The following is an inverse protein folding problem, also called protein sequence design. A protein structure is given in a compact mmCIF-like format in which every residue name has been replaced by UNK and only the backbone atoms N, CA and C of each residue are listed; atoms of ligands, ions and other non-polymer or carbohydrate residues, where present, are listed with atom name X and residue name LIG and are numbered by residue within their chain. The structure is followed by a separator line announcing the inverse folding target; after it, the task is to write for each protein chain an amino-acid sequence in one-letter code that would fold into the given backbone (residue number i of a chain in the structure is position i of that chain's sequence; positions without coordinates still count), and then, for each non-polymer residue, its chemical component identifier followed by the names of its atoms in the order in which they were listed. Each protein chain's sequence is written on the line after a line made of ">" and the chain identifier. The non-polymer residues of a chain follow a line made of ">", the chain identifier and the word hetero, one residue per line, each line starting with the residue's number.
data_IF_599434076655
#
_entry.id   IF_599434076655
#
_cell.length_a   1.000
_cell.length_b   1.000
_cell.length_c   1.000
_cell.angle_alpha   90.00
_cell.angle_beta   90.00
_cell.angle_gamma   90.00
#
_symmetry.space_group_name_H-M   'P 1'
#
loop_
_entity.id
_entity.type
_entity.pdbx_description
1 polymer ?
#
# COMPACT_ATOMS: atom_id res chain seq x y z
N UNK A 1 -4.40 -1.91 18.21
CA UNK A 1 -5.22 -2.52 17.27
C UNK A 1 -4.81 -2.66 16.16
N UNK A 2 -3.70 -3.10 15.47
CA UNK A 2 -3.51 -3.01 13.77
C UNK A 2 -4.20 -3.36 13.20
N UNK A 3 -4.47 -2.41 11.85
CA UNK A 3 -5.28 -2.79 10.92
C UNK A 3 -4.59 -2.58 9.84
N UNK A 4 -4.31 -4.02 9.12
CA UNK A 4 -3.39 -4.02 7.82
C UNK A 4 -4.60 -4.24 6.50
N UNK A 5 -5.05 -3.13 5.68
CA UNK A 5 -6.18 -3.50 4.66
C UNK A 5 -5.41 -3.92 3.86
N UNK A 6 -5.89 -4.80 3.15
CA UNK A 6 -6.37 -5.98 1.94
C UNK A 6 -6.73 -5.71 0.75
N UNK A 7 -6.49 -5.31 -0.52
CA UNK A 7 -7.50 -4.87 -1.70
C UNK A 7 -7.60 -6.07 -2.66
N UNK A 8 -8.84 -5.68 -2.91
CA UNK A 8 -9.62 -6.57 -3.99
C UNK A 8 -10.27 -5.97 -4.89
N UNK A 9 -9.63 -6.46 -6.21
CA UNK A 9 -10.07 -6.17 -7.62
C UNK A 9 -10.74 -6.97 -8.08
N UNK A 10 -11.89 -6.80 -8.45
CA UNK A 10 -13.34 -7.85 -8.88
C UNK A 10 -13.67 -6.75 -10.73
N UNK A 11 -13.61 -7.52 -11.58
CA UNK A 11 -13.90 -7.19 -12.59
C UNK A 11 -15.05 -7.38 -13.21
N UNK A 12 -14.69 -8.56 -13.07
CA UNK A 12 -16.43 -9.57 -13.18
C UNK A 12 -16.30 -10.66 -11.76
N UNK A 13 -17.37 -11.03 -12.12
CA UNK A 13 -17.61 -12.42 -10.73
C UNK A 13 -16.93 -13.85 -11.85
N UNK A 14 -17.04 -13.72 -12.96
CA UNK A 14 -16.66 -14.72 -13.88
C UNK A 14 -15.35 -14.71 -14.35
N UNK A 15 -13.96 -15.72 -14.76
CA UNK A 15 -13.32 -15.33 -15.68
C UNK A 15 -13.88 -15.82 -16.83
N UNK A 16 -12.94 -15.31 -18.00
CA UNK A 16 -12.64 -15.76 -19.12
C UNK A 16 -13.34 -17.15 -19.77
N UNK A 17 -13.11 -17.71 -19.38
CA UNK A 17 -13.68 -19.35 -19.45
C UNK A 17 -14.92 -19.67 -18.63
N UNK A 18 -15.24 -19.01 -17.87
CA UNK A 18 -17.13 -18.96 -17.50
C UNK A 18 -16.92 -19.59 -16.19
N UNK A 19 -15.94 -20.09 -15.40
CA UNK A 19 -15.91 -20.30 -14.23
C UNK A 19 -15.88 -18.70 -13.25
N UNK A 20 -16.83 -19.29 -12.02
CA UNK A 20 -16.99 -18.02 -10.96
C UNK A 20 -15.50 -18.04 -10.19
N UNK A 21 -15.26 -17.04 -10.10
CA UNK A 21 -14.10 -16.57 -9.27
C UNK A 21 -14.56 -16.91 -7.71
N UNK A 22 -14.13 -17.60 -7.46
CA UNK A 22 -13.62 -18.03 -5.71
C UNK A 22 -13.78 -17.35 -4.74
N UNK A 23 -12.73 -15.84 -5.28
CA UNK A 23 -12.81 -15.30 -3.78
C UNK A 23 -13.95 -14.12 -4.10
N UNK A 24 -14.44 -13.77 -5.65
CA UNK A 24 -16.00 -13.13 -5.84
C UNK A 24 -17.09 -13.76 -5.03
N UNK A 25 -17.40 -15.42 -5.29
CA UNK A 25 -18.62 -15.99 -4.40
C UNK A 25 -18.16 -15.83 -2.76
N UNK A 26 -16.51 -15.89 -2.08
CA UNK A 26 -16.86 -15.64 -0.75
C UNK A 26 -17.17 -14.32 -0.32
N UNK A 27 -16.34 -12.97 -1.34
CA UNK A 27 -17.19 -11.66 -0.58
C UNK A 27 -18.55 -11.46 -1.12
N UNK A 28 -19.04 -12.07 -1.67
CA UNK A 28 -20.89 -12.18 -1.44
C UNK A 28 -21.59 -12.70 -0.62
N UNK A 29 -20.46 -14.01 -0.52
CA UNK A 29 -21.01 -14.62 0.59
C UNK A 29 -21.24 -13.70 1.97
N UNK A 30 -19.91 -13.09 2.38
CA UNK A 30 -19.26 -12.48 3.82
C UNK A 30 -20.59 -11.41 3.30
N UNK A 31 -21.24 -10.81 2.48
CA UNK A 31 -22.23 -9.33 2.10
C UNK A 31 -23.09 -9.75 2.06
N UNK A 32 -23.72 -10.79 2.12
CA UNK A 32 -25.14 -11.07 1.92
C UNK A 32 -25.92 -12.18 2.85
N UNK A 33 -24.61 -12.59 3.69
CA UNK A 33 -25.25 -13.73 4.94
C UNK A 33 -25.12 -12.45 6.04
N UNK A 34 -25.62 -11.59 6.34
CA UNK A 34 -25.73 -10.94 7.82
C UNK A 34 -24.99 -11.01 8.83
N UNK A 35 -23.73 -12.02 8.96
CA UNK A 35 -23.19 -12.69 9.60
C UNK A 35 -21.68 -11.79 9.82
N UNK A 36 -22.13 -10.71 9.58
CA UNK A 36 -20.56 -9.42 9.91
C UNK A 36 -20.70 -9.41 11.29
N UNK A 37 -19.70 -8.82 12.25
CA UNK A 37 -19.33 -8.19 13.26
C UNK A 37 -20.54 -7.04 13.54
N UNK A 38 -20.57 -5.97 13.21
CA UNK A 38 -21.58 -5.11 13.02
C UNK A 38 -23.35 -5.56 13.15
N UNK A 39 -23.52 -6.28 12.16
CA UNK A 39 -25.17 -6.78 12.54
C UNK A 39 -25.31 -8.15 14.42
N UNK A 40 -24.45 -9.02 14.07
CA UNK A 40 -24.74 -10.16 15.12
C UNK A 40 -23.29 -10.27 16.53
N UNK A 41 -22.56 -9.24 16.63
CA UNK A 41 -21.45 -9.13 17.57
C UNK A 41 -20.45 -10.12 17.33
N UNK A 42 -19.21 -9.90 17.69
CA UNK A 42 -17.97 -10.47 17.31
C UNK A 42 -17.93 -11.67 17.85
N UNK A 43 -18.81 -12.58 18.73
CA UNK A 43 -18.57 -13.75 18.87
C UNK A 43 -19.85 -14.91 17.99
N UNK A 44 -20.54 -13.85 16.99
CA UNK A 44 -21.01 -14.50 16.65
C UNK A 44 -21.03 -14.31 15.05
N UNK A 45 -20.01 -13.53 14.24
CA UNK A 45 -19.66 -13.02 13.56
C UNK A 45 -18.96 -14.21 12.51
N UNK A 46 -18.76 -14.29 11.56
CA UNK A 46 -18.07 -15.34 10.22
C UNK A 46 -16.85 -14.84 10.63
N UNK A 47 -15.70 -15.76 10.67
CA UNK A 47 -14.55 -15.68 11.25
C UNK A 47 -13.49 -16.08 9.38
N UNK A 48 -12.48 -14.68 8.81
CA UNK A 48 -12.15 -14.99 7.40
C UNK A 48 -10.38 -15.16 7.71
N UNK A 49 -10.29 -15.79 6.92
CA UNK A 49 -8.26 -15.55 6.53
C UNK A 49 -8.43 -15.25 5.58
N UNK A 50 -7.30 -14.70 5.46
CA UNK A 50 -7.04 -13.92 4.19
C UNK A 50 -5.27 -14.16 4.06
N UNK A 51 -4.95 -14.41 2.52
CA UNK A 51 -3.76 -14.58 2.36
C UNK A 51 -3.33 -13.95 1.13
N UNK A 52 -3.26 -12.72 1.13
CA UNK A 52 -3.50 -11.59 0.25
C UNK A 52 -1.43 -11.58 -0.34
N UNK A 53 -0.68 -11.65 -1.02
CA UNK A 53 0.33 -11.76 -1.61
C UNK A 53 1.04 -9.67 -1.98
N UNK A 54 2.12 -9.45 -1.94
CA UNK A 54 2.82 -8.28 -2.12
C UNK A 54 2.25 -7.71 -3.23
N UNK A 55 2.12 -6.50 -3.81
CA UNK A 55 1.39 -5.90 -4.86
C UNK A 55 1.79 -4.27 -4.58
N UNK A 56 2.18 -3.40 -6.20
CA UNK A 56 2.28 -2.44 -5.78
C UNK A 56 1.11 -1.55 -6.99
N UNK A 57 0.49 -0.73 -6.01
CA UNK A 57 -0.55 0.38 -6.59
C UNK A 57 0.22 1.58 -7.23
N UNK A 58 0.37 1.52 -8.46
CA UNK A 58 1.39 2.37 -9.45
C UNK A 58 0.38 3.46 -10.00
N UNK A 59 1.00 4.90 -9.70
CA UNK A 59 0.19 5.73 -10.73
C UNK A 59 0.72 6.99 -10.65
N UNK A 60 0.26 7.82 -11.35
CA UNK A 60 0.92 9.02 -11.74
C UNK A 60 0.30 10.54 -11.15
N UNK A 61 1.28 11.39 -10.70
CA UNK A 61 1.06 12.58 -10.12
C UNK A 61 1.30 13.49 -11.18
N UNK A 62 -0.21 13.87 -12.04
CA UNK A 62 0.49 14.53 -13.19
C UNK A 62 0.84 16.30 -12.33
N UNK A 63 0.41 16.84 -11.26
CA UNK A 63 0.92 17.74 -11.03
C UNK A 63 2.15 18.36 -10.66
N UNK A 64 2.45 17.21 -9.72
CA UNK A 64 4.23 17.04 -9.33
C UNK A 64 5.34 16.05 -10.23
N UNK A 65 4.87 15.87 -11.21
CA UNK A 65 5.55 15.08 -12.36
C UNK A 65 6.37 13.67 -12.05
N UNK A 66 5.10 13.11 -10.79
CA UNK A 66 5.95 12.17 -10.34
C UNK A 66 5.34 10.37 -10.43
N UNK A 67 5.82 9.83 -10.81
CA UNK A 67 5.59 8.53 -10.79
C UNK A 67 5.70 7.76 -9.08
N UNK A 68 4.59 7.15 -8.66
CA UNK A 68 4.36 6.41 -7.46
C UNK A 68 4.35 4.72 -7.98
N UNK A 69 4.45 3.96 -6.70
CA UNK A 69 4.60 2.97 -6.76
C UNK A 69 4.46 2.27 -5.26
N UNK A 70 3.30 2.28 -5.01
CA UNK A 70 3.28 1.68 -3.42
C UNK A 70 2.54 0.72 -3.32
N UNK A 71 3.68 -0.15 -2.20
CA UNK A 71 3.76 -1.35 -1.72
C UNK A 71 1.71 -1.68 -1.10
N UNK A 72 1.20 -2.38 -1.35
CA UNK A 72 0.27 -2.80 -0.90
C UNK A 72 0.11 -4.28 -0.60
N UNK A 73 -1.11 -4.95 0.02
CA UNK A 73 -1.47 -6.10 0.12
C UNK A 73 -2.83 -6.54 -0.72
N UNK A 74 -3.15 -7.05 -1.76
CA UNK A 74 -3.94 -7.81 -2.73
C UNK A 74 -4.08 -9.03 -2.97
N UNK A 75 -5.40 -9.15 -2.99
CA UNK A 75 -6.11 -10.09 -3.59
C UNK A 75 -6.22 -11.23 -2.56
N UNK A 76 -5.88 -12.61 -3.12
CA UNK A 76 -5.65 -13.76 -2.39
C UNK A 76 -6.42 -14.67 -1.80
N UNK A 77 -6.73 -15.76 -1.35
CA UNK A 77 -7.50 -16.59 -0.53
C UNK A 77 -8.13 -16.16 0.01
N UNK A 78 -9.53 -16.12 0.05
CA UNK A 78 -10.70 -15.57 1.38
C UNK A 78 -11.08 -17.14 1.91
N UNK A 79 -10.39 -17.37 2.94
CA UNK A 79 -11.27 -18.83 3.62
C UNK A 79 -12.00 -18.56 5.13
N UNK A 80 -12.88 -19.19 5.07
CA UNK A 80 -14.04 -18.98 6.14
C UNK A 80 -13.39 -20.03 7.15
N UNK A 81 -13.33 -20.12 8.50
CA UNK A 81 -12.15 -20.32 9.50
C UNK A 81 -13.38 -20.72 10.45
N UNK A 82 -13.27 -21.72 11.19
CA UNK A 82 -14.13 -21.83 12.79
C UNK A 82 -13.79 -21.52 13.99
N UNK A 83 -12.13 -21.70 13.86
CA UNK A 83 -11.60 -21.43 15.18
C UNK A 83 -10.50 -20.19 15.08
N UNK A 84 -10.24 -19.36 15.50
CA UNK A 84 -8.86 -18.49 15.60
C UNK A 84 -7.86 -19.25 16.06
N UNK A 85 -6.93 -18.74 15.17
CA UNK A 85 -5.48 -19.34 15.74
C UNK A 85 -5.36 -18.77 17.27
N UNK A 86 -4.57 -19.43 18.01
CA UNK A 86 -4.34 -18.94 19.29
C UNK A 86 -3.69 -18.00 20.03
N UNK A 87 -4.23 -17.43 21.09
CA UNK A 87 -3.79 -15.94 21.36
C UNK A 87 -2.21 -16.15 21.07
N UNK A 88 -1.33 -14.73 20.85
CA UNK A 88 -0.26 -14.76 20.48
C UNK A 88 0.13 -15.11 19.10
N UNK A 89 -0.79 -16.10 18.02
CA UNK A 89 -0.19 -16.09 16.88
C UNK A 89 0.45 -14.86 15.75
N UNK A 90 1.16 -15.08 15.54
CA UNK A 90 1.46 -13.88 14.68
C UNK A 90 0.04 -13.32 13.39
N UNK A 91 -0.26 -12.97 13.12
CA UNK A 91 -1.36 -12.90 11.97
C UNK A 91 -1.21 -11.81 10.81
N UNK A 92 -0.23 -11.17 10.88
CA UNK A 92 -0.05 -9.98 9.67
C UNK A 92 1.87 -10.57 8.94
N UNK A 93 1.74 -11.99 9.14
CA UNK A 93 2.94 -11.85 8.60
C UNK A 93 3.22 -12.18 7.33
N UNK A 94 4.55 -11.92 6.38
CA UNK A 94 4.64 -12.05 4.95
C UNK A 94 5.82 -13.14 4.89
N UNK A 95 5.79 -14.16 4.00
CA UNK A 95 7.36 -14.49 3.59
C UNK A 95 7.29 -14.16 1.63
N UNK A 96 8.54 -13.93 1.54
CA UNK A 96 8.49 -13.42 0.57
C UNK A 96 9.82 -14.27 -0.21
N UNK A 97 10.03 -15.01 -1.45
CA UNK A 97 11.78 -15.02 -1.97
C UNK A 97 11.80 -13.55 -2.85
N UNK A 98 12.86 -13.19 -2.75
CA UNK A 98 13.34 -11.86 -2.86
C UNK A 98 14.65 -11.71 -3.85
N UNK A 99 15.09 -10.86 -4.37
CA UNK A 99 16.13 -10.47 -4.90
C UNK A 99 16.66 -9.51 -4.39
N UNK A 100 17.80 -9.17 -3.55
CA UNK A 100 18.00 -7.84 -2.92
C UNK A 100 19.52 -7.63 -3.65
N UNK A 101 19.18 -6.23 -4.10
CA UNK A 101 20.10 -5.20 -4.79
C UNK A 101 20.66 -4.31 -3.82
N UNK A 102 19.99 -3.74 -2.79
CA UNK A 102 21.03 -3.33 -2.18
C UNK A 102 20.64 -2.40 -0.65
N UNK A 103 21.12 -2.09 0.50
CA UNK A 103 21.12 -2.34 1.41
C UNK A 103 21.33 -0.79 2.03
N UNK A 104 20.58 -0.24 2.97
CA UNK A 104 21.18 1.38 3.14
C UNK A 104 20.29 1.54 4.76
N UNK A 105 21.59 2.03 5.49
CA UNK A 105 21.51 1.88 7.26
C UNK A 105 20.72 3.35 7.13
N UNK A 106 19.64 3.22 8.30
CA UNK A 106 19.73 4.91 8.31
C UNK A 106 19.96 5.29 9.73
N UNK A 107 20.40 6.07 10.25
CA UNK A 107 20.62 6.52 11.46
C UNK A 107 19.46 7.59 11.85
N UNK A 108 19.43 7.32 13.29
CA UNK A 108 17.88 7.71 14.02
C UNK A 108 18.66 9.81 13.41
N UNK A 109 17.62 10.30 13.56
CA UNK A 109 18.18 12.32 13.31
C UNK A 109 17.77 12.58 14.57
N UNK A 110 18.74 13.52 15.29
CA UNK A 110 18.77 14.20 16.56
C UNK A 110 16.83 15.03 16.22
N UNK A 111 16.68 14.80 17.56
CA UNK A 111 15.15 15.05 17.67
C UNK A 111 14.04 14.33 17.56
N UNK A 112 14.45 13.31 16.90
CA UNK A 112 13.07 12.64 16.16
C UNK A 112 13.17 11.13 17.43
N UNK A 113 11.68 10.47 17.15
CA UNK A 113 11.49 8.92 17.47
C UNK A 113 11.97 8.16 16.59
N UNK A 114 12.83 8.57 15.59
CA UNK A 114 13.03 7.38 14.52
C UNK A 114 14.47 6.62 15.03
N UNK A 115 14.53 5.38 15.18
CA UNK A 115 15.62 4.88 15.53
C UNK A 115 16.44 4.11 14.51
N UNK A 116 18.12 3.49 14.60
CA UNK A 116 18.61 2.93 14.08
C UNK A 116 17.63 1.81 12.87
N UNK A 117 18.19 2.07 11.93
CA UNK A 117 17.20 0.93 10.98
C UNK A 117 17.82 0.57 9.63
N UNK A 118 17.87 -0.79 9.07
CA UNK A 118 17.96 -0.79 7.70
C UNK A 118 17.11 -0.74 6.78
N UNK A 119 16.78 -0.36 5.78
CA UNK A 119 16.12 -0.14 4.31
C UNK A 119 16.89 -1.05 3.24
N UNK A 120 16.08 -2.61 3.03
CA UNK A 120 16.75 -3.67 2.12
C UNK A 120 15.54 -3.24 1.45
N UNK A 121 16.36 -2.80 -0.23
CA UNK A 121 15.74 -3.03 -1.10
C UNK A 121 15.55 -4.09 -2.40
N UNK A 122 15.38 -4.55 -3.20
CA UNK A 122 15.12 -5.37 -3.62
C UNK A 122 14.11 -5.64 -4.97
N UNK A 123 13.90 -6.91 -5.20
CA UNK A 123 12.79 -7.17 -6.18
C UNK A 123 11.76 -8.06 -5.76
N UNK A 124 10.37 -8.55 -5.69
CA UNK A 124 9.56 -9.83 -5.45
C UNK A 124 9.22 -10.11 -6.38
N UNK A 125 8.46 -11.11 -6.76
CA UNK A 125 7.55 -11.84 -8.13
C UNK A 125 6.19 -11.87 -7.56
N UNK A 126 5.21 -11.42 -8.99
CA UNK A 126 3.56 -11.41 -8.75
C UNK A 126 3.72 -12.95 -9.05
N UNK A 127 2.43 -13.52 -9.12
CA UNK A 127 1.96 -14.78 -9.75
C UNK A 127 2.23 -14.83 -11.51
N UNK A 128 2.62 -13.77 -11.97
CA UNK A 128 2.98 -13.77 -13.27
C UNK A 128 4.53 -13.49 -13.83
N UNK A 129 4.98 -13.83 -12.85
CA UNK A 129 6.68 -13.80 -12.89
C UNK A 129 7.19 -12.18 -13.19
N UNK A 130 6.19 -11.10 -12.86
CA UNK A 130 6.65 -9.46 -13.17
C UNK A 130 7.15 -9.29 -11.82
N UNK A 131 8.27 -8.72 -12.00
CA UNK A 131 9.11 -7.92 -10.67
C UNK A 131 8.51 -7.04 -9.87
N UNK A 132 8.34 -6.67 -8.58
CA UNK A 132 7.68 -5.43 -7.82
C UNK A 132 9.14 -5.25 -6.61
N UNK A 133 9.44 -4.12 -7.28
CA UNK A 133 10.06 -3.17 -6.39
C UNK A 133 9.90 -3.39 -5.09
N UNK A 134 10.55 -3.85 -3.80
CA UNK A 134 10.08 -3.86 -2.55
C UNK A 134 10.96 -3.79 -1.67
N UNK A 135 10.05 -3.06 -1.16
CA UNK A 135 11.20 -2.64 0.37
C UNK A 135 11.10 -3.31 1.61
N UNK A 136 11.73 -3.44 2.46
CA UNK A 136 11.89 -4.10 3.71
C UNK A 136 12.77 -3.32 4.79
N UNK A 137 11.80 -3.47 6.31
CA UNK A 137 13.06 -2.79 7.29
C UNK A 137 13.18 -3.69 8.04
N UNK A 138 14.78 -3.04 8.75
CA UNK A 138 15.24 -3.93 9.88
C UNK A 138 15.79 -3.48 10.66
N UNK A 139 14.86 -3.86 11.75
CA UNK A 139 15.13 -3.01 13.32
C UNK A 139 16.16 -3.63 14.10
N UNK A 140 16.07 -4.74 13.84
CA UNK A 140 17.17 -5.77 14.32
C UNK A 140 18.90 -5.23 14.04
N UNK A 141 19.18 -5.20 15.36
CA UNK A 141 20.59 -4.92 14.78
C UNK A 141 21.61 -5.85 14.46
N UNK A 142 21.05 -7.50 14.90
CA UNK A 142 22.41 -8.47 13.98
C UNK A 142 21.18 -8.47 12.73
N UNK A 143 20.56 -8.13 12.07
CA UNK A 143 20.03 -8.23 11.25
C UNK A 143 20.67 -7.08 10.10
N UNK A 144 20.68 -6.03 10.75
CA UNK A 144 21.11 -4.47 9.85
C UNK A 144 22.45 -4.90 10.11
N UNK A 145 23.20 -5.27 10.69
CA UNK A 145 25.12 -6.22 10.39
C UNK A 145 25.15 -6.99 9.56
N UNK A 146 24.04 -8.55 9.35
CA UNK A 146 23.72 -9.21 8.31
C UNK A 146 23.55 -8.97 6.88
N UNK A 147 22.76 -7.50 6.71
CA UNK A 147 22.25 -7.27 5.62
C UNK A 147 23.69 -6.26 4.78
N UNK A 148 23.54 -5.32 5.96
CA UNK A 148 25.29 -4.33 5.69
C UNK A 148 25.91 -5.47 5.12
N UNK A 149 26.15 -6.38 6.02
CA UNK A 149 27.82 -7.55 5.67
C UNK A 149 27.55 -8.40 4.24
N UNK A 150 26.39 -8.26 3.53
CA UNK A 150 26.52 -9.44 2.26
C UNK A 150 26.96 -8.02 1.05
N UNK A 151 27.41 -6.58 1.40
CA UNK A 151 28.07 -6.13 0.52
C UNK A 151 26.71 -5.92 -0.96
N UNK A 152 25.72 -5.76 -0.92
CA UNK A 152 25.01 -6.34 -2.21
C UNK A 152 24.87 -4.97 -2.95
N UNK A 153 25.02 -5.33 -4.57
CA UNK A 153 24.44 -4.06 -5.21
C UNK A 153 23.69 -4.43 -6.53
N UNK A 154 23.58 -3.95 -7.00
CA UNK A 154 22.67 -4.26 -8.72
C UNK A 154 23.57 -4.68 -9.36
N UNK A 155 24.90 -4.85 -9.41
CA UNK A 155 25.75 -5.77 -10.18
C UNK A 155 25.88 -7.18 -9.72
N UNK A 156 25.52 -7.31 -8.68
CA UNK A 156 26.07 -8.27 -7.47
C UNK A 156 24.61 -8.57 -6.67
N UNK A 157 23.99 -8.85 -7.20
CA UNK A 157 22.42 -9.19 -5.89
C UNK A 157 22.46 -10.75 -5.56
N UNK A 158 21.27 -10.62 -4.33
CA UNK A 158 21.68 -11.77 -3.61
C UNK A 158 19.92 -12.21 -3.69
N UNK A 159 19.53 -13.50 -4.24
CA UNK A 159 18.51 -14.50 -3.68
C UNK A 159 18.32 -15.18 -2.71
N UNK A 160 17.36 -14.92 -1.73
CA UNK A 160 17.10 -15.29 -0.47
C UNK A 160 15.82 -15.33 -0.21
N UNK A 161 14.80 -15.97 0.60
CA UNK A 161 13.68 -15.89 1.27
C UNK A 161 13.73 -15.09 2.44
N UNK A 162 12.90 -14.15 2.51
CA UNK A 162 12.87 -13.51 3.74
C UNK A 162 11.63 -13.49 4.42
N UNK A 163 11.33 -13.31 5.64
CA UNK A 163 9.97 -13.58 6.51
C UNK A 163 9.70 -12.35 7.56
N UNK A 164 8.70 -11.45 8.01
CA UNK A 164 8.66 -11.25 8.70
C UNK A 164 7.20 -10.51 9.20
N UNK A 165 6.82 -9.42 9.60
CA UNK A 165 5.60 -9.04 10.32
C UNK A 165 5.32 -7.79 9.25
N UNK A 166 3.88 -7.29 9.27
CA UNK A 166 3.68 -6.19 8.52
C UNK A 166 3.16 -5.20 9.83
N UNK A 167 3.76 -4.37 10.16
CA UNK A 167 3.56 -2.97 11.08
C UNK A 167 3.00 -1.36 10.42
N UNK A 168 1.89 -1.53 11.23
CA UNK A 168 1.01 -0.49 10.82
C UNK A 168 0.97 0.60 12.14
N UNK A 169 1.57 1.67 11.84
CA UNK A 169 2.04 2.78 13.02
C UNK A 169 1.91 4.37 12.71
N UNK A 170 0.72 4.57 13.55
CA UNK A 170 -0.59 6.20 13.24
C UNK A 170 0.85 7.03 14.10
N UNK A 171 1.53 7.85 13.21
CA UNK A 171 2.04 9.23 13.36
C UNK A 171 1.02 10.19 13.87
N UNK A 172 1.51 10.88 15.09
CA UNK A 172 0.74 11.72 14.93
C UNK A 172 1.83 13.48 15.09
N UNK A 173 1.42 13.95 13.80
CA UNK A 173 1.88 14.45 13.68
C UNK A 173 1.32 16.53 14.21
N UNK A 174 2.17 16.94 14.62
CA UNK A 174 1.81 18.03 15.38
C UNK A 174 2.57 19.69 14.30
N UNK A 175 1.51 20.45 13.85
CA UNK A 175 2.04 21.22 12.48
C UNK A 175 1.57 22.77 13.44
N UNK A 176 2.62 23.32 13.79
CA UNK A 176 2.33 25.22 14.14
C UNK A 176 1.62 26.04 13.37
N UNK A 177 0.60 26.16 13.42
CA UNK A 177 0.32 27.36 12.29
C UNK A 177 0.37 28.95 12.88
N UNK A 178 0.92 29.98 12.03
CA UNK A 178 1.06 31.24 12.69
C UNK A 178 -0.12 31.61 12.68
N UNK A 179 -0.45 32.67 13.80
CA UNK A 179 -1.45 33.31 13.10
C UNK A 179 -1.12 34.57 13.17
N UNK A 180 -1.67 35.61 12.81
CA UNK A 180 -1.41 36.92 12.36
C UNK A 180 -1.44 37.97 13.29
N UNK A 181 -1.95 37.65 14.67
CA UNK A 181 -2.08 38.01 16.07
C UNK A 181 -2.12 37.04 16.91
N UNK A 182 -2.05 36.83 18.25
CA UNK A 182 -2.33 35.47 19.35
C UNK A 182 -1.50 34.73 19.47
N UNK A 183 -1.74 33.58 20.03
CA UNK A 183 -0.57 32.41 20.55
C UNK A 183 -1.12 31.23 19.00
N UNK A 184 0.19 30.93 18.53
CA UNK A 184 0.05 29.85 17.21
C UNK A 184 -1.10 28.87 17.85
N UNK A 185 -1.62 28.50 16.82
CA UNK A 185 -2.55 27.57 16.92
C UNK A 185 -1.98 26.02 16.46
N UNK A 186 -1.87 24.87 16.87
CA UNK A 186 -1.37 23.83 16.64
C UNK A 186 -2.46 23.00 16.42
N UNK A 187 -2.10 22.18 15.10
CA UNK A 187 -3.07 21.25 13.81
C UNK A 187 -2.07 20.26 14.41
N UNK A 188 -3.36 18.80 14.26
CA UNK A 188 -2.93 17.74 14.72
C UNK A 188 -3.27 17.06 13.16
N UNK A 189 -2.30 16.37 12.95
CA UNK A 189 -2.78 15.30 11.44
C UNK A 189 -2.30 13.89 12.26
N UNK A 190 -2.75 13.12 11.40
CA UNK A 190 -2.36 12.10 11.96
C UNK A 190 -2.14 10.97 10.32
N UNK A 191 -0.93 10.50 10.35
CA UNK A 191 -0.26 10.03 9.01
C UNK A 191 0.08 8.56 9.64
N UNK A 192 -0.23 7.53 8.48
CA UNK A 192 -0.32 6.15 8.21
C UNK A 192 0.83 5.91 8.11
N UNK A 193 2.32 5.35 8.84
CA UNK A 193 2.96 4.45 8.25
C UNK A 193 2.87 3.27 8.12
N UNK A 194 2.93 2.49 7.00
CA UNK A 194 3.01 1.15 7.23
C UNK A 194 4.45 0.36 6.19
N UNK A 195 5.11 -0.64 7.12
CA UNK A 195 6.41 -1.36 7.21
C UNK A 195 6.32 -2.78 7.10
N UNK A 196 7.16 -2.93 6.07
CA UNK A 196 7.25 -4.62 6.31
C UNK A 196 8.74 -5.01 6.84
N UNK A 197 8.67 -5.23 8.31
CA UNK A 197 9.64 -5.58 9.21
C UNK A 197 9.63 -7.03 9.05
N UNK A 198 11.13 -7.11 8.82
CA UNK A 198 12.09 -8.31 8.37
C UNK A 198 12.07 -8.89 9.71
N UNK A 199 12.35 -10.14 9.85
CA UNK A 199 12.23 -10.63 11.48
C UNK A 199 13.36 -12.16 10.99
N UNK A 200 13.64 -12.46 9.88
CA UNK A 200 14.56 -13.44 9.76
C UNK A 200 14.66 -13.80 7.94
N UNK A 201 15.77 -14.37 7.51
CA UNK A 201 16.04 -14.81 6.58
C UNK A 201 16.54 -16.00 6.05
N UNK A 202 16.52 -16.50 4.96
CA UNK A 202 17.30 -17.48 4.65
C UNK A 202 18.84 -17.20 4.46
N UNK A 203 20.07 -17.68 4.03
CA UNK A 203 21.30 -17.97 3.38
C UNK A 203 21.07 -17.57 2.24
N UNK A 204 21.93 -16.68 1.23
CA UNK A 204 21.41 -17.11 0.08
C UNK A 204 21.26 -18.02 -0.25
N UNK A 205 20.27 -17.99 -1.48
CA UNK A 205 19.90 -19.73 -1.72
C UNK A 205 20.68 -20.00 -3.41
N UNK A 206 20.95 -18.83 -4.12
CA UNK A 206 21.24 -19.18 -5.65
C UNK A 206 22.10 -18.09 -5.75
N UNK A 207 23.27 -18.86 -7.00
CA UNK A 207 24.14 -17.31 -7.23
C UNK A 207 23.63 -17.41 -8.95
N UNK A 208 23.95 -16.32 -9.39
CA UNK A 208 22.88 -15.76 -10.64
C UNK A 208 24.23 -15.84 -11.47
N UNK A 209 23.62 -16.52 -12.79
CA UNK A 209 24.32 -16.49 -13.91
C UNK A 209 24.51 -15.24 -14.63
N UNK A 210 25.20 -15.33 -15.43
CA UNK A 210 24.60 -14.03 -16.75
C UNK A 210 23.56 -14.08 -17.63
N UNK A 211 22.84 -15.35 -17.57
CA UNK A 211 21.79 -15.69 -18.12
C UNK A 211 20.23 -15.07 -17.24
N UNK A 212 20.49 -15.33 -15.75
CA UNK A 212 19.86 -14.44 -14.89
C UNK A 212 19.93 -13.10 -14.58
N UNK A 213 20.95 -13.07 -15.17
CA UNK A 213 20.79 -11.44 -14.84
C UNK A 213 20.29 -10.71 -16.31
N UNK A 214 20.97 -11.50 -16.97
CA UNK A 214 19.97 -11.01 -18.43
C UNK A 214 18.20 -10.31 -18.44
N UNK A 215 18.02 -12.11 -17.97
CA UNK A 215 16.76 -11.78 -17.88
C UNK A 215 15.61 -11.30 -16.84
N UNK A 216 16.67 -10.57 -15.61
CA UNK A 216 16.40 -9.51 -14.60
C UNK A 216 16.35 -8.26 -15.33
N UNK A 217 17.74 -7.87 -16.08
CA UNK A 217 17.40 -6.49 -16.85
C UNK A 217 16.38 -6.29 -17.71
N UNK A 218 15.97 -7.31 -18.32
CA UNK A 218 14.72 -7.59 -19.40
C UNK A 218 13.41 -7.15 -18.02
N UNK A 219 12.97 -7.78 -17.22
CA UNK A 219 12.24 -8.01 -16.71
C UNK A 219 12.13 -6.13 -15.71
N UNK A 220 13.16 -5.67 -15.55
CA UNK A 220 12.91 -4.23 -14.91
C UNK A 220 13.25 -2.84 -16.31
N UNK A 221 13.27 -3.60 -17.48
CA UNK A 221 13.08 -3.00 -18.81
C UNK A 221 11.41 -2.68 -18.78
N UNK A 222 10.86 -3.70 -19.43
CA UNK A 222 9.37 -4.31 -19.01
C UNK A 222 8.62 -3.57 -18.14
N UNK A 223 9.20 -3.43 -17.17
CA UNK A 223 8.37 -2.61 -15.96
C UNK A 223 8.54 -1.18 -16.07
N UNK A 224 9.73 -0.58 -16.70
CA UNK A 224 9.57 0.65 -17.10
C UNK A 224 8.86 1.45 -18.06
N UNK A 225 8.63 0.15 -19.16
CA UNK A 225 7.54 0.51 -19.91
C UNK A 225 6.09 0.50 -19.60
N UNK A 226 5.80 -0.25 -18.66
CA UNK A 226 4.60 -0.65 -18.15
C UNK A 226 4.47 0.85 -17.28
N UNK A 227 5.56 1.63 -16.85
CA UNK A 227 5.32 2.87 -15.49
C UNK A 227 4.95 3.77 -16.76
N UNK A 228 5.81 4.05 -17.74
CA UNK A 228 5.58 5.07 -19.03
C UNK A 228 4.04 5.01 -19.64
N UNK A 229 3.49 4.04 -19.79
CA UNK A 229 1.80 3.50 -20.00
C UNK A 229 1.20 4.11 -18.89
N UNK A 230 1.59 3.68 -17.85
CA UNK A 230 0.92 4.67 -16.59
C UNK A 230 0.51 5.89 -16.39
N UNK A 231 1.92 6.45 -17.17
CA UNK A 231 2.01 7.95 -17.00
C UNK A 231 1.22 8.40 -18.23
N UNK A 232 1.04 7.94 -19.19
CA UNK A 232 0.63 8.48 -20.46
C UNK A 232 -0.94 8.49 -20.57
N UNK A 233 -1.33 7.22 -19.56
CA UNK A 233 -2.83 7.11 -19.05
C UNK A 233 -3.34 8.44 -18.09
N UNK A 234 -2.14 8.24 -17.50
CA UNK A 234 -2.52 9.34 -16.56
C UNK A 234 -2.78 11.05 -16.69
N UNK A 235 -2.14 11.14 -17.79
CA UNK A 235 -2.14 12.65 -18.42
C UNK A 235 -3.00 12.71 -19.18
N UNK A 236 -3.35 11.70 -20.02
CA UNK A 236 -4.26 11.45 -20.83
C UNK A 236 -5.60 11.75 -20.14
N UNK A 237 -6.13 11.29 -18.87
CA UNK A 237 -7.37 11.08 -18.32
C UNK A 237 -7.22 12.94 -17.70
N UNK A 238 -6.59 13.32 -17.12
CA UNK A 238 -6.42 14.92 -16.81
C UNK A 238 -6.22 15.67 -17.87
N UNK A 239 -6.04 15.47 -18.55
CA UNK A 239 -6.29 16.25 -20.18
C UNK A 239 -7.97 16.44 -20.50
N UNK A 240 -8.70 15.27 -20.88
CA UNK A 240 -9.97 15.06 -21.15
C UNK A 240 -10.97 15.60 -20.03
N UNK A 241 -10.59 15.80 -18.50
CA UNK A 241 -10.93 16.10 -17.58
C UNK A 241 -11.14 17.55 -17.52
N UNK A 242 -10.08 18.22 -18.07
CA UNK A 242 -10.35 19.31 -18.21
C UNK A 242 -11.19 19.88 -19.37
N UNK A 243 -10.94 19.34 -20.20
CA UNK A 243 -11.91 19.52 -21.80
C UNK A 243 -13.39 18.86 -21.46
N UNK A 244 -14.00 18.10 -20.18
CA UNK A 244 -14.86 18.08 -20.11
C UNK A 244 -15.72 19.09 -19.06
N UNK A 245 -14.74 19.65 -18.28
CA UNK A 245 -14.82 21.35 -17.48
C UNK A 245 -15.65 22.39 -18.27
N UNK A 246 -14.17 22.85 -19.79
CA UNK A 246 -14.60 23.47 -20.08
C UNK A 246 -16.19 23.55 -21.56
N UNK A 247 -16.96 22.17 -21.34
CA UNK A 247 -17.56 22.24 -22.28
C UNK A 247 -19.22 22.32 -21.11
N UNK A 248 -19.21 22.50 -19.69
CA UNK A 248 -20.30 23.04 -19.42
C UNK A 248 -20.74 23.66 -19.36
N UNK A 249 -22.05 24.29 -19.53
CA UNK A 249 -22.55 25.48 -20.00
C UNK A 249 -22.41 26.45 -18.87
N UNK A 250 -22.01 27.29 -18.70
CA UNK A 250 -22.17 28.68 -17.63
C UNK A 250 -23.52 28.06 -17.40
N UNK A 251 -23.85 27.76 -15.88
CA UNK A 251 -25.33 28.02 -15.56
C UNK A 251 -25.68 29.14 -15.71
N UNK A 252 -26.90 29.75 -16.67
CA UNK A 252 -27.35 31.37 -16.82
C UNK A 252 -27.69 31.84 -15.56
N UNK A 253 -26.97 32.74 -15.26
CA UNK A 253 -26.81 34.03 -14.08
C UNK A 253 -28.77 34.25 -14.36
N UNK A 254 -29.59 33.28 -13.43
CA UNK A 254 -30.53 33.87 -13.10
C UNK A 254 -30.33 35.40 -12.05
N UNK A 255 -30.58 36.43 -12.92
CA UNK A 255 -30.86 37.42 -12.62
C UNK A 255 -32.26 37.80 -12.00
N UNK A 256 -32.39 37.00 -10.93
CA UNK A 256 -33.44 37.55 -9.89
C UNK A 256 -32.94 37.93 -8.80
N UNK A 257 -34.03 39.46 -8.54
CA UNK A 257 -33.39 40.34 -6.72
C UNK A 257 -33.88 39.02 -5.93
N UNK A 258 -32.74 38.95 -4.94
CA UNK A 258 -32.74 38.61 -3.74
C UNK A 258 -33.00 39.42 -2.41
N UNK A 259 -34.45 39.89 -3.62
CA UNK A 259 -35.48 40.69 -1.90
C UNK A 259 -36.52 40.16 -1.31
N UNK A 260 -36.35 39.56 -0.41
CA UNK A 260 -36.92 38.82 0.70
C UNK A 260 -36.35 37.25 1.38
N UNK A 261 -35.46 37.41 2.04
CA UNK A 261 -35.05 36.60 3.53
C UNK A 261 -35.45 37.37 4.48
N UNK A 262 -36.44 36.97 5.04
CA UNK A 262 -37.28 37.46 6.57
C UNK A 262 -36.08 37.49 7.16
N UNK A 263 -35.37 38.72 8.07
CA UNK A 263 -34.41 38.35 9.27
C UNK A 263 -35.54 37.88 10.33
N UNK A 264 -35.12 36.09 10.42
CA UNK A 264 -35.40 35.29 11.11
C UNK A 264 -34.58 35.33 12.65
N UNK A 265 -34.50 35.66 13.47
CA UNK A 265 -33.66 35.67 14.60
C UNK A 265 -32.80 34.11 14.91
N UNK A 266 -31.93 34.82 14.88
CA UNK A 266 -30.66 33.67 15.04
C UNK A 266 -30.58 33.77 16.53
N UNK A 267 -31.19 33.67 17.50
CA UNK A 267 -30.71 33.42 18.76
C UNK A 267 -31.77 32.30 19.52
N UNK A 268 -31.22 30.80 19.18
CA UNK A 268 -31.44 30.07 20.16
C UNK A 268 -31.03 28.74 19.35
N UNK A 269 -29.27 28.20 19.83
CA UNK A 269 -28.90 27.22 20.11
C UNK A 269 -27.65 27.20 20.72
#
# INVERSE_FOLDING_TARGET
>A
MNVIPVHYTFILPTFGNGKTDSRFSAFEKITSEEKTWLKVGKENAEMIRLTPSGDLNDFYIVNDNRAVSAQRNEGGFITFIKDLAPEGTPRNKFTYDMIINKVTVIEPKEDTDDVLHARIHGVIFNFKGAILPWDLIAYNPKAIEYFEGLGVSSAEPIYTQVWGSIKNTTIKVEKEIENAWGEPMIEYSERTRREWVIEGSKPQLYDFTEEDMADLQKKIGDRNVYLEEVKSAAIEYANNQKTATQSTPTPNKMAGPLSNIPEGDFNDF
#
